data_IF_850519885761
#
_entry.id   IF_850519885761
#
_cell.length_a   1.000
_cell.length_b   1.000
_cell.length_c   1.000
_cell.angle_alpha   90.00
_cell.angle_beta   90.00
_cell.angle_gamma   90.00
#
_symmetry.space_group_name_H-M   'P 1'
#
loop_
_entity.id
_entity.type
_entity.pdbx_description
1 polymer ?
#
# COMPACT_ATOMS: atom_id res chain seq x y z
N UNK A 1 -8.95 29.50 -27.59
CA UNK A 1 -8.80 27.93 -27.83
C UNK A 1 -7.32 27.98 -27.63
N UNK A 2 -7.06 27.72 -26.43
CA UNK A 2 -8.14 26.05 -25.86
C UNK A 2 -6.70 25.02 -26.14
N UNK A 3 -5.81 24.24 -26.07
CA UNK A 3 -5.15 23.31 -25.52
C UNK A 3 -4.66 23.45 -24.09
N UNK A 4 -4.43 22.97 -23.02
CA UNK A 4 -5.32 22.19 -22.52
C UNK A 4 -4.83 21.57 -21.51
N UNK A 5 -4.71 22.24 -20.23
CA UNK A 5 -4.45 21.42 -18.94
C UNK A 5 -3.39 20.16 -18.59
N UNK A 6 -2.36 20.31 -19.57
CA UNK A 6 -1.34 19.53 -19.15
C UNK A 6 -0.85 19.40 -17.97
N UNK A 7 -1.42 20.02 -16.77
CA UNK A 7 -1.61 20.62 -15.52
C UNK A 7 -2.45 19.95 -14.50
N UNK A 8 -3.00 18.63 -14.58
CA UNK A 8 -4.18 18.48 -13.95
C UNK A 8 -3.66 16.78 -14.14
N UNK A 9 -2.83 15.96 -14.54
CA UNK A 9 -2.78 14.54 -14.54
C UNK A 9 -0.91 14.53 -14.67
N UNK A 10 -0.49 15.17 -13.85
CA UNK A 10 0.80 14.64 -12.73
C UNK A 10 -0.42 14.32 -11.73
N UNK A 11 -1.23 13.58 -11.51
CA UNK A 11 -0.95 13.04 -10.87
C UNK A 11 0.27 12.31 -9.95
N UNK A 12 0.67 12.89 -9.00
CA UNK A 12 1.57 12.74 -8.41
C UNK A 12 1.88 10.96 -8.14
N UNK A 13 2.78 10.75 -9.12
CA UNK A 13 3.98 9.54 -8.86
C UNK A 13 4.43 10.18 -7.99
N UNK A 14 4.09 9.64 -6.39
CA UNK A 14 5.00 9.74 -5.08
C UNK A 14 5.82 9.26 -5.61
N UNK A 15 6.99 9.64 -6.34
CA UNK A 15 8.52 8.75 -6.23
C UNK A 15 8.88 8.64 -4.91
N UNK A 16 8.92 7.65 -4.37
CA UNK A 16 8.85 7.24 -2.89
C UNK A 16 7.64 6.63 -1.97
N UNK A 17 6.76 5.90 -3.08
CA UNK A 17 5.62 4.89 -2.24
C UNK A 17 6.65 3.72 -1.61
N UNK A 18 7.26 3.58 -0.26
CA UNK A 18 7.56 2.85 0.65
C UNK A 18 6.94 1.43 0.27
N UNK A 19 7.51 0.26 -0.54
CA UNK A 19 7.14 -0.95 -0.68
C UNK A 19 7.27 -1.67 0.37
N UNK A 20 6.74 -1.96 1.23
CA UNK A 20 6.72 -2.85 2.87
C UNK A 20 6.26 -3.90 2.33
N UNK A 21 7.07 -5.31 2.79
CA UNK A 21 7.18 -6.45 2.28
C UNK A 21 6.45 -7.32 3.95
N UNK A 22 5.40 -8.15 3.63
CA UNK A 22 4.40 -8.70 5.08
C UNK A 22 6.05 -10.19 4.97
N UNK A 23 5.54 -11.22 6.09
CA UNK A 23 6.24 -12.32 6.79
C UNK A 23 6.27 -13.46 5.36
N UNK A 24 4.95 -13.27 4.63
CA UNK A 24 3.92 -13.78 3.48
C UNK A 24 5.26 -13.44 2.59
N UNK A 25 5.51 -12.83 2.22
CA UNK A 25 6.64 -12.33 0.92
C UNK A 25 5.56 -11.55 -0.28
N UNK A 26 4.49 -11.31 0.08
CA UNK A 26 3.82 -10.09 -0.37
C UNK A 26 3.90 -8.70 -0.44
N UNK A 27 3.97 -7.96 -1.09
CA UNK A 27 4.48 -6.82 -1.53
C UNK A 27 3.21 -5.72 -1.25
N UNK A 28 3.01 -4.53 -0.93
CA UNK A 28 2.39 -3.80 -0.68
C UNK A 28 2.75 -2.09 -0.31
N UNK A 29 2.05 -0.94 -1.28
CA UNK A 29 2.49 0.12 -0.19
C UNK A 29 2.46 0.01 1.21
N UNK A 30 3.42 1.25 2.02
CA UNK A 30 3.50 1.22 3.26
C UNK A 30 2.28 1.26 3.83
N UNK A 31 1.69 2.31 3.22
CA UNK A 31 0.74 3.51 3.67
C UNK A 31 -1.09 2.69 3.41
N UNK A 32 -0.83 2.05 2.63
CA UNK A 32 -2.24 1.27 2.23
C UNK A 32 -2.09 0.10 3.23
N UNK A 33 -1.37 -0.82 3.38
CA UNK A 33 -0.50 -2.38 4.06
C UNK A 33 -0.94 -1.39 5.72
N UNK A 34 -0.45 -0.63 5.79
CA UNK A 34 -0.58 0.26 7.57
C UNK A 34 -1.88 0.27 7.89
N UNK A 35 -3.15 0.62 6.75
CA UNK A 35 -4.19 1.02 7.09
C UNK A 35 -4.92 -0.32 7.01
N UNK A 36 -4.90 -1.43 6.16
CA UNK A 36 -5.11 -2.70 6.43
C UNK A 36 -5.14 -2.87 7.43
N UNK A 37 -3.86 -3.08 8.20
CA UNK A 37 -3.24 -3.73 9.35
C UNK A 37 -4.09 -3.48 10.59
N UNK A 38 -4.35 -1.92 10.87
CA UNK A 38 -5.28 -1.56 11.77
C UNK A 38 -6.67 -1.84 11.74
N UNK A 39 -7.14 -2.64 10.52
CA UNK A 39 -8.44 -3.35 10.74
C UNK A 39 -8.52 -4.28 10.69
N UNK A 40 -7.49 -5.34 9.84
CA UNK A 40 -7.37 -6.52 9.56
C UNK A 40 -5.92 -6.71 9.89
N UNK A 41 -6.04 -8.08 10.77
CA UNK A 41 -4.07 -8.12 11.09
C UNK A 41 -3.57 -9.41 10.21
N UNK A 42 -3.92 -9.48 8.84
CA UNK A 42 -3.85 -10.64 7.65
C UNK A 42 -3.34 -9.80 6.52
N UNK A 43 -2.95 -10.49 5.68
CA UNK A 43 -2.59 -10.63 4.54
C UNK A 43 -3.82 -10.45 3.77
N UNK A 44 -4.46 -9.66 2.74
CA UNK A 44 -4.91 -9.51 1.73
C UNK A 44 -5.26 -10.96 0.53
N UNK A 45 -3.53 -11.51 0.47
CA UNK A 45 -3.68 -12.14 -0.27
C UNK A 45 -3.61 -13.89 -0.19
N UNK A 46 -3.11 -13.99 0.67
CA UNK A 46 -2.92 -15.21 1.51
C UNK A 46 -4.20 -15.65 2.73
N UNK A 47 -4.16 -14.22 3.65
CA UNK A 47 -4.51 -14.37 4.92
C UNK A 47 -3.73 -15.34 5.46
N UNK A 48 -2.59 -14.91 5.63
CA UNK A 48 -1.30 -14.84 6.61
C UNK A 48 -2.05 -14.19 7.76
N UNK A 49 -1.26 -14.38 9.06
CA UNK A 49 -1.05 -13.32 9.88
C UNK A 49 -0.06 -11.95 9.64
N UNK A 50 -0.37 -10.85 9.80
CA UNK A 50 0.88 -10.28 9.53
C UNK A 50 1.56 -10.08 10.78
N UNK A 51 1.01 -9.97 12.32
CA UNK A 51 1.92 -9.95 13.38
C UNK A 51 1.88 -11.26 13.68
N UNK A 52 2.84 -11.98 14.54
CA UNK A 52 2.97 -13.26 15.64
C UNK A 52 1.76 -12.98 16.55
N UNK A 53 0.79 -13.61 16.63
CA UNK A 53 0.11 -13.54 17.87
C UNK A 53 1.03 -14.04 19.26
N UNK A 54 1.33 -12.46 20.09
CA UNK A 54 2.13 -12.63 20.84
C UNK A 54 0.88 -13.55 21.90
N UNK A 55 1.86 -14.78 22.32
CA UNK A 55 0.80 -15.39 23.47
C UNK A 55 1.78 -15.51 24.69
#
# INVERSE_FOLDING_TARGET
>A
MEMGLLFLFQEEFVKGEEVGRLRCEHQYHVCCIRQWLLQKNWCPVCKAPALPSLN
#
